data_IF_767862487981
#
_entry.id   IF_767862487981
#
_cell.length_a   1.000
_cell.length_b   1.000
_cell.length_c   1.000
_cell.angle_alpha   90.00
_cell.angle_beta   90.00
_cell.angle_gamma   90.00
#
_symmetry.space_group_name_H-M   'P 1'
#
loop_
_entity.id
_entity.type
_entity.pdbx_description
1 polymer ?
#
# COMPACT_ATOMS: atom_id res chain seq x y z
N UNK A 1 2.42 26.43 -11.71
CA UNK A 1 1.58 26.08 -10.69
C UNK A 1 1.61 24.42 -9.60
N UNK A 2 0.95 23.47 -10.36
CA UNK A 2 0.89 22.32 -9.80
C UNK A 2 2.46 21.50 -9.50
N UNK A 3 3.10 21.72 -10.53
CA UNK A 3 4.51 21.40 -10.68
C UNK A 3 5.29 22.09 -9.48
N UNK A 4 4.93 23.30 -9.25
CA UNK A 4 5.81 24.43 -7.60
C UNK A 4 5.22 23.42 -6.51
N UNK A 5 4.05 23.27 -6.05
CA UNK A 5 3.34 22.96 -5.01
C UNK A 5 3.88 21.45 -5.17
N UNK A 6 3.74 20.80 -5.90
CA UNK A 6 4.41 18.83 -5.79
C UNK A 6 5.95 19.18 -5.76
N UNK A 7 6.89 19.98 -6.24
CA UNK A 7 8.21 19.86 -5.72
C UNK A 7 8.64 20.88 -4.32
N UNK A 8 7.93 21.75 -4.05
CA UNK A 8 8.01 22.67 -2.74
C UNK A 8 7.56 21.73 -1.33
N UNK A 9 6.10 21.28 -1.47
CA UNK A 9 5.72 20.80 -0.28
C UNK A 9 5.57 19.20 -0.17
N UNK A 10 5.86 18.76 -0.84
CA UNK A 10 5.98 17.45 -1.14
C UNK A 10 7.32 16.81 -1.63
N UNK A 11 7.69 16.70 -2.54
CA UNK A 11 9.29 16.28 -2.75
C UNK A 11 10.16 17.15 -2.04
N UNK A 12 10.33 18.50 -2.18
CA UNK A 12 11.38 18.85 -1.16
C UNK A 12 11.52 18.61 0.29
N UNK A 13 10.48 18.62 0.99
CA UNK A 13 10.53 18.14 2.91
C UNK A 13 10.51 16.70 2.50
N UNK A 14 9.92 15.90 1.91
CA UNK A 14 10.13 14.39 1.89
C UNK A 14 11.83 13.97 1.68
N UNK A 15 11.77 14.80 0.56
CA UNK A 15 13.60 14.55 0.11
C UNK A 15 14.30 14.59 1.55
N UNK A 16 14.19 16.10 1.80
CA UNK A 16 15.06 16.66 3.17
C UNK A 16 14.74 15.57 4.19
N UNK A 17 13.91 15.24 4.63
CA UNK A 17 13.61 14.13 5.65
C UNK A 17 14.07 12.98 5.71
N UNK A 18 14.38 12.53 4.21
CA UNK A 18 14.85 11.39 3.82
C UNK A 18 16.73 11.43 4.50
N UNK A 19 17.17 12.57 3.74
CA UNK A 19 18.78 13.19 3.93
C UNK A 19 18.68 12.74 5.49
N UNK A 20 18.23 13.80 6.34
CA UNK A 20 18.06 13.90 7.60
C UNK A 20 18.02 12.11 8.51
N UNK A 21 17.16 11.37 8.28
CA UNK A 21 17.08 10.11 8.55
C UNK A 21 18.23 8.85 8.29
N UNK A 22 18.67 9.41 6.70
CA UNK A 22 20.20 9.12 6.91
C UNK A 22 21.01 9.41 7.50
N UNK A 23 20.98 10.32 7.40
CA UNK A 23 22.62 10.99 8.28
C UNK A 23 22.34 10.68 10.08
N UNK A 24 21.41 11.15 10.40
CA UNK A 24 20.85 10.54 11.85
C UNK A 24 20.73 9.50 12.70
N UNK A 25 19.73 8.70 12.37
CA UNK A 25 19.35 7.48 12.26
C UNK A 25 19.39 6.70 11.78
N UNK A 26 20.19 5.86 10.52
CA UNK A 26 20.69 5.16 9.98
C UNK A 26 21.86 4.65 9.87
N UNK A 27 22.85 5.96 10.38
CA UNK A 27 24.19 5.40 10.35
C UNK A 27 24.63 5.90 8.90
N UNK A 28 23.95 6.34 7.62
CA UNK A 28 24.22 5.74 6.26
C UNK A 28 23.83 4.88 5.72
N UNK A 29 22.72 4.38 6.29
CA UNK A 29 22.27 3.12 5.42
C UNK A 29 20.95 3.48 4.28
N UNK A 30 20.89 3.74 3.01
CA UNK A 30 20.12 4.19 2.62
C UNK A 30 18.88 3.23 2.66
N UNK A 31 18.84 1.77 3.28
CA UNK A 31 17.56 1.16 3.10
C UNK A 31 16.65 1.24 4.26
N UNK A 32 18.04 1.47 5.61
CA UNK A 32 16.98 1.73 6.59
C UNK A 32 16.07 2.99 6.67
N UNK A 33 16.93 3.97 5.73
CA UNK A 33 16.46 5.19 5.75
C UNK A 33 14.84 5.05 5.42
N UNK A 34 15.00 4.11 3.89
CA UNK A 34 13.69 3.73 3.40
C UNK A 34 12.28 3.42 4.14
N UNK A 35 12.70 2.39 4.71
CA UNK A 35 12.02 1.78 5.86
C UNK A 35 11.73 2.65 6.92
N UNK A 36 12.78 3.26 7.66
CA UNK A 36 11.94 4.84 8.38
C UNK A 36 11.19 5.75 7.74
N UNK A 37 11.55 6.52 6.82
CA UNK A 37 10.58 7.10 6.26
C UNK A 37 8.98 6.52 5.94
N UNK A 38 9.35 5.26 5.50
CA UNK A 38 7.73 4.39 5.45
C UNK A 38 7.33 4.35 6.47
N UNK A 39 7.42 4.33 7.31
CA UNK A 39 7.09 4.30 8.57
C UNK A 39 6.30 5.55 8.96
N UNK A 40 6.93 6.67 8.79
CA UNK A 40 6.55 7.68 9.49
C UNK A 40 5.63 8.33 8.11
N UNK A 41 5.52 8.20 7.40
CA UNK A 41 4.57 8.11 6.15
C UNK A 41 3.45 7.96 6.52
N UNK A 42 3.36 6.51 7.11
CA UNK A 42 2.23 5.16 7.49
C UNK A 42 1.99 5.97 8.71
N UNK A 43 2.41 6.41 10.01
CA UNK A 43 1.79 7.07 10.68
C UNK A 43 1.27 8.43 10.67
N UNK A 44 1.92 9.24 9.61
CA UNK A 44 0.93 10.39 9.58
C UNK A 44 -0.10 9.81 8.88
N UNK A 45 -0.44 8.94 7.39
CA UNK A 45 -1.49 8.40 7.30
C UNK A 45 -2.41 7.28 7.57
N UNK A 46 -2.02 7.30 9.39
CA UNK A 46 -2.67 6.23 10.09
C UNK A 46 -4.24 6.70 10.30
N UNK A 47 -4.67 7.44 11.16
CA UNK A 47 -5.88 8.36 10.92
C UNK A 47 -7.08 7.61 9.28
N UNK A 48 -6.32 8.11 8.29
CA UNK A 48 -6.56 7.75 7.23
C UNK A 48 -7.05 6.36 6.79
N UNK A 49 -6.02 5.34 7.35
CA UNK A 49 -5.82 3.81 7.07
C UNK A 49 -6.77 3.05 8.27
N UNK A 50 -7.25 3.87 9.53
CA UNK A 50 -8.01 3.47 10.43
C UNK A 50 -8.89 3.46 9.59
N UNK A 51 -9.54 4.52 9.57
CA UNK A 51 -11.06 5.16 9.01
C UNK A 51 -11.28 4.22 7.79
N UNK A 52 -10.23 3.72 7.06
CA UNK A 52 -10.30 2.84 5.69
C UNK A 52 -10.50 1.39 6.00
N UNK A 53 -9.79 0.97 6.93
CA UNK A 53 -10.00 -0.32 7.69
C UNK A 53 -11.09 -0.66 8.61
N UNK A 54 -11.68 0.74 9.34
CA UNK A 54 -12.78 0.28 9.94
C UNK A 54 -14.14 0.28 8.85
N UNK A 55 -13.96 0.97 7.84
CA UNK A 55 -15.11 0.45 6.74
C UNK A 55 -15.15 -0.84 6.45
N UNK A 56 -13.88 -1.12 6.29
CA UNK A 56 -13.81 -2.75 5.48
C UNK A 56 -13.98 -3.50 6.51
N UNK A 57 -13.72 -3.72 7.55
CA UNK A 57 -14.44 -4.72 8.60
C UNK A 57 -16.12 -4.39 8.84
N UNK A 58 -16.48 -3.37 8.98
CA UNK A 58 -17.78 -2.94 8.73
C UNK A 58 -18.61 -3.73 7.57
N UNK A 59 -18.05 -3.89 6.14
CA UNK A 59 -18.96 -3.68 5.25
C UNK A 59 -18.19 -5.66 4.82
N UNK A 60 -18.09 -6.23 5.45
CA UNK A 60 -17.44 -7.99 5.27
C UNK A 60 -18.32 -8.27 5.90
N UNK A 61 -20.28 -8.08 5.70
CA UNK A 61 -21.26 -8.69 6.27
C UNK A 61 -21.89 -8.37 4.36
N UNK A 62 -21.80 -7.13 4.05
CA UNK A 62 -22.09 -6.37 2.79
C UNK A 62 -21.06 -7.48 1.44
N UNK A 63 -19.81 -7.82 1.86
CA UNK A 63 -19.44 -8.75 0.59
C UNK A 63 -19.79 -10.00 0.53
N UNK A 64 -19.67 -10.52 1.76
CA UNK A 64 -20.28 -12.04 1.76
C UNK A 64 -21.55 -11.87 1.01
N UNK A 65 -22.69 -11.33 1.73
CA UNK A 65 -23.94 -11.34 0.55
C UNK A 65 -24.15 -10.70 -0.87
N UNK A 66 -23.07 -9.75 -1.13
CA UNK A 66 -22.76 -9.97 -2.88
C UNK A 66 -22.33 -11.36 -3.21
N UNK A 67 -21.07 -11.96 -2.60
CA UNK A 67 -20.64 -12.92 -3.19
C UNK A 67 -21.86 -14.14 -2.67
N UNK A 68 -22.50 -14.21 -2.17
CA UNK A 68 -23.67 -15.10 -2.20
C UNK A 68 -25.00 -14.76 -3.12
N UNK A 69 -25.07 -13.57 -3.68
CA UNK A 69 -26.38 -13.48 -4.66
C UNK A 69 -25.08 -13.41 -6.02
N UNK A 70 -23.99 -13.61 -6.24
CA UNK A 70 -22.87 -13.44 -7.23
C UNK A 70 -22.91 -15.37 -7.68
N UNK A 71 -23.08 -15.77 -6.58
CA UNK A 71 -23.51 -17.35 -7.09
C UNK A 71 -24.68 -17.98 -6.94
N UNK A 72 -25.91 -17.17 -6.13
CA UNK A 72 -26.88 -17.94 -6.96
C UNK A 72 -27.29 -17.65 -8.45
N UNK A 73 -27.14 -19.21 -8.83
CA UNK A 73 -27.37 -20.08 -10.69
C UNK A 73 -29.09 -19.95 -10.79
N UNK A 74 -29.66 -19.19 -10.24
CA UNK A 74 -31.07 -19.19 -10.47
C UNK A 74 -31.08 -17.64 -11.10
N UNK A 75 -29.92 -16.71 -10.99
CA UNK A 75 -30.56 -15.38 -11.11
C UNK A 75 -29.75 -14.85 -12.18
N UNK A 76 -30.38 -14.07 -13.54
CA UNK A 76 -30.15 -13.44 -14.55
C UNK A 76 -28.83 -12.33 -13.83
N UNK A 77 -27.92 -12.17 -14.82
CA UNK A 77 -26.65 -11.60 -14.61
C UNK A 77 -27.12 -9.68 -14.45
N UNK A 78 -28.26 -9.78 -14.97
CA UNK A 78 -28.65 -8.31 -15.33
C UNK A 78 -29.18 -8.05 -13.94
N UNK A 79 -29.99 -8.92 -13.36
CA UNK A 79 -31.07 -9.02 -12.07
C UNK A 79 -29.94 -9.01 -11.36
N UNK A 80 -28.92 -10.15 -11.21
CA UNK A 80 -27.94 -9.79 -9.83
C UNK A 80 -27.34 -8.68 -9.73
N UNK A 81 -26.36 -8.06 -11.05
CA UNK A 81 -26.45 -6.56 -11.36
C UNK A 81 -26.83 -5.36 -10.39
N UNK A 82 -28.15 -5.62 -10.90
CA UNK A 82 -29.39 -4.47 -10.40
C UNK A 82 -29.36 -4.77 -8.57
N UNK A 83 -29.50 -5.66 -8.18
CA UNK A 83 -29.78 -5.89 -6.50
C UNK A 83 -28.21 -5.59 -5.94
N UNK A 84 -27.21 -6.21 -6.31
CA UNK A 84 -26.10 -5.72 -6.02
C UNK A 84 -25.54 -4.27 -6.05
N UNK A 85 -25.97 -3.72 -7.09
CA UNK A 85 -25.98 -2.18 -6.91
C UNK A 85 -27.57 -1.17 -5.64
N UNK A 86 -28.46 -1.98 -5.69
CA UNK A 86 -29.35 -2.00 -4.35
C UNK A 86 -28.85 -1.85 -3.18
N UNK A 87 -28.30 -3.09 -3.11
CA UNK A 87 -27.61 -3.54 -1.46
C UNK A 87 -26.48 -2.42 -1.07
N UNK A 88 -25.80 -1.98 -2.28
CA UNK A 88 -24.37 -1.42 -1.86
C UNK A 88 -25.24 0.14 -1.73
N UNK A 89 -26.22 0.81 -2.08
CA UNK A 89 -26.88 1.72 -2.09
C UNK A 89 -27.25 1.96 -1.07
N UNK A 90 -28.40 0.75 -0.19
CA UNK A 90 -28.84 0.61 1.46
C UNK A 90 -28.06 0.58 2.35
N UNK A 91 -26.90 0.64 1.94
CA UNK A 91 -25.86 0.43 3.40
C UNK A 91 -24.76 1.43 3.40
N UNK A 92 -24.95 2.02 2.19
CA UNK A 92 -23.97 3.69 2.08
C UNK A 92 -22.61 3.36 1.38
N UNK A 93 -22.71 2.39 0.57
CA UNK A 93 -20.73 1.99 0.92
C UNK A 93 -20.47 2.59 -0.56
N UNK A 94 -19.73 3.61 -0.15
CA UNK A 94 -18.89 4.25 -1.51
C UNK A 94 -17.49 3.34 -2.22
N UNK A 95 -18.07 2.93 -3.43
CA UNK A 95 -16.64 2.73 -4.07
C UNK A 95 -15.60 3.02 -4.56
N UNK A 96 -15.43 4.60 -4.46
CA UNK A 96 -14.55 5.39 -4.84
C UNK A 96 -13.18 4.88 -3.36
N UNK A 97 -13.80 4.95 -1.98
CA UNK A 97 -12.77 4.99 -0.80
C UNK A 97 -11.70 4.09 -0.76
N UNK A 98 -12.05 2.98 -1.86
CA UNK A 98 -10.96 1.92 -2.15
C UNK A 98 -9.87 2.86 -3.04
N UNK A 99 -10.69 3.68 -4.69
CA UNK A 99 -9.69 4.10 -4.99
C UNK A 99 -8.54 5.41 -4.88
N UNK A 100 -9.45 5.69 -4.02
CA UNK A 100 -8.95 6.88 -3.43
C UNK A 100 -7.19 6.55 -2.08
N UNK A 101 -7.66 5.46 -1.45
CA UNK A 101 -6.72 4.56 -1.10
C UNK A 101 -5.65 4.49 -2.07
N UNK A 102 -5.79 3.80 -2.70
CA UNK A 102 -4.91 3.19 -3.99
C UNK A 102 -4.21 4.58 -4.42
N UNK A 103 -4.72 5.48 -4.62
CA UNK A 103 -4.00 6.30 -5.88
C UNK A 103 -3.54 7.27 -4.98
N UNK A 104 -3.69 6.96 -3.49
CA UNK A 104 -2.15 7.71 -2.23
C UNK A 104 -1.22 6.76 -2.61
N UNK A 105 -1.85 5.74 -2.12
CA UNK A 105 -0.21 4.82 -2.21
C UNK A 105 0.56 5.00 -3.50
N UNK A 106 -0.26 4.64 -4.68
CA UNK A 106 0.60 5.18 -6.16
C UNK A 106 1.26 6.47 -5.80
N UNK A 107 0.62 7.78 -5.00
CA UNK A 107 1.66 8.75 -5.22
C UNK A 107 2.77 9.04 -4.12
N UNK A 108 2.20 8.12 -3.00
CA UNK A 108 3.83 8.52 -2.22
C UNK A 108 4.59 7.23 -3.00
N UNK A 109 4.31 6.20 -3.49
CA UNK A 109 5.20 5.52 -4.43
C UNK A 109 6.10 6.39 -4.87
N UNK A 110 5.34 7.34 -5.97
CA UNK A 110 5.88 8.18 -7.03
C UNK A 110 6.75 9.26 -6.42
N UNK A 111 6.73 9.37 -5.41
CA UNK A 111 7.19 10.61 -4.45
C UNK A 111 8.64 9.74 -4.32
N UNK A 112 8.60 8.49 -3.44
CA UNK A 112 9.88 8.15 -2.89
C UNK A 112 10.56 7.65 -4.12
N UNK A 113 10.06 7.20 -5.62
CA UNK A 113 11.10 6.69 -6.67
C UNK A 113 11.66 8.50 -7.05
N UNK A 114 10.95 9.37 -6.73
CA UNK A 114 11.63 10.61 -7.63
C UNK A 114 13.00 11.32 -6.49
N UNK A 115 12.42 10.56 -4.99
CA UNK A 115 13.87 10.98 -3.85
C UNK A 115 15.03 10.02 -4.85
N UNK A 116 14.29 8.96 -4.61
CA UNK A 116 15.53 7.92 -5.00
C UNK A 116 16.72 8.45 -6.35
N UNK A 117 16.21 8.56 -7.28
CA UNK A 117 16.26 8.69 -8.69
C UNK A 117 17.53 10.05 -8.66
N UNK A 118 17.06 11.16 -7.93
CA UNK A 118 17.23 12.75 -7.74
C UNK A 118 18.65 12.22 -6.62
N UNK A 119 17.74 11.79 -5.59
CA UNK A 119 18.81 11.77 -4.57
C UNK A 119 20.08 10.83 -4.59
N UNK A 120 20.10 9.61 -5.41
CA UNK A 120 21.42 9.27 -5.93
C UNK A 120 22.38 10.07 -6.99
N UNK A 121 22.08 10.68 -7.88
CA UNK A 121 22.65 11.48 -8.82
C UNK A 121 23.55 12.75 -7.98
N UNK A 122 24.85 12.74 -7.17
CA UNK A 122 25.48 13.45 -6.31
C UNK A 122 26.06 14.80 -6.95
N UNK A 123 25.71 14.95 -7.82
CA UNK A 123 25.95 16.51 -8.19
C UNK A 123 24.75 17.70 -8.54
N UNK A 124 23.69 16.98 -7.76
CA UNK A 124 22.01 18.07 -8.09
C UNK A 124 21.81 17.53 -6.81
N UNK A 125 22.74 16.98 -5.34
CA UNK A 125 21.69 16.94 -3.78
C UNK A 125 21.73 18.33 -3.61
N UNK A 126 22.88 19.00 -3.67
CA UNK A 126 22.76 20.18 -2.58
C UNK A 126 22.45 21.16 -2.63
N UNK A 127 21.34 20.90 -4.37
CA UNK A 127 20.17 22.28 -4.66
C UNK A 127 19.47 22.31 -4.12
N UNK A 128 19.02 20.60 -3.51
CA UNK A 128 17.63 20.19 -2.88
C UNK A 128 18.14 20.49 -1.84
N UNK A 129 18.64 20.47 -0.87
CA UNK A 129 19.01 20.79 0.24
C UNK A 129 18.72 21.61 1.03
N UNK A 130 17.91 21.78 2.57
CA UNK A 130 17.78 22.57 2.95
C UNK A 130 19.06 23.00 4.20
N UNK A 131 19.74 24.02 4.06
CA UNK A 131 21.44 24.74 5.22
C UNK A 131 21.30 23.81 6.14
N UNK A 132 20.21 23.35 6.79
CA UNK A 132 20.24 22.40 8.48
C UNK A 132 21.02 21.00 7.69
N UNK A 133 20.82 20.76 6.47
CA UNK A 133 21.10 18.95 6.23
C UNK A 133 22.23 18.76 5.93
N UNK A 134 23.11 18.28 6.66
CA UNK A 134 25.05 17.90 5.45
C UNK A 134 24.41 17.11 4.78
N UNK A 135 25.51 17.77 3.81
CA UNK A 135 25.43 16.86 2.60
C UNK A 135 26.05 15.63 2.39
N UNK A 136 25.19 14.79 2.37
CA UNK A 136 26.06 13.07 2.54
C UNK A 136 26.74 12.85 1.15
N UNK A 137 28.09 13.02 1.59
CA UNK A 137 29.14 11.90 0.64
C UNK A 137 29.13 11.55 -0.80
N UNK A 138 28.73 9.95 -0.37
CA UNK A 138 28.36 9.30 -1.32
C UNK A 138 27.16 8.59 -0.39
N UNK A 139 26.15 8.05 -1.22
CA UNK A 139 25.06 7.77 -0.71
C UNK A 139 25.08 6.42 -0.79
N UNK A 140 25.13 5.12 0.28
CA UNK A 140 25.33 3.75 0.59
C UNK A 140 23.98 3.29 0.20
N UNK A 141 23.57 2.50 -0.97
CA UNK A 141 22.93 2.23 -1.35
C UNK A 141 22.66 0.72 -1.01
N UNK A 142 23.67 -0.13 -0.05
CA UNK A 142 23.35 -1.53 0.36
C UNK A 142 22.48 -1.73 1.37
N UNK A 143 22.07 -2.53 1.30
CA UNK A 143 20.60 -3.17 2.14
C UNK A 143 21.00 -4.44 2.71
N UNK A 144 21.42 -5.28 3.36
CA UNK A 144 21.86 -6.81 3.63
C UNK A 144 22.61 -7.29 2.57
N UNK A 145 23.55 -5.97 1.39
CA UNK A 145 23.97 -7.24 0.55
C UNK A 145 23.67 -6.72 -0.67
N UNK A 146 22.36 -6.28 -1.19
CA UNK A 146 21.62 -6.01 -1.99
C UNK A 146 21.72 -4.29 -2.57
N UNK A 147 21.68 -4.06 -3.59
CA UNK A 147 21.79 -2.67 -3.90
C UNK A 147 20.41 -2.29 -4.05
N UNK A 148 19.93 -1.25 -3.71
CA UNK A 148 18.71 -0.60 -3.60
C UNK A 148 18.13 -0.33 -4.68
N UNK A 149 19.22 0.69 -5.51
CA UNK A 149 19.05 0.85 -7.26
C UNK A 149 18.80 0.08 -7.79
N UNK A 150 19.47 -1.38 -7.96
CA UNK A 150 19.49 -2.25 -9.03
C UNK A 150 17.88 -2.76 -8.71
N UNK A 151 17.80 -3.75 -9.60
CA UNK A 151 16.85 -5.02 -9.60
C UNK A 151 17.18 -5.80 -9.19
N UNK A 152 15.61 -6.73 -8.08
CA UNK A 152 15.98 -8.02 -7.25
C UNK A 152 15.54 -8.56 -7.32
N UNK A 153 15.32 -10.02 -7.40
CA UNK A 153 14.34 -11.03 -7.75
C UNK A 153 13.96 -11.24 -6.06
N UNK A 154 14.91 -11.61 -5.64
CA UNK A 154 14.63 -11.70 -3.90
C UNK A 154 13.74 -10.75 -3.05
N UNK A 155 13.71 -10.14 -3.26
CA UNK A 155 12.84 -8.75 -2.61
C UNK A 155 11.12 -8.69 -3.32
N UNK A 156 11.06 -8.53 -4.60
CA UNK A 156 9.94 -8.56 -5.54
C UNK A 156 9.29 -10.23 -5.17
N UNK A 157 10.17 -10.89 -5.24
CA UNK A 157 9.63 -12.47 -4.75
C UNK A 157 8.76 -12.13 -3.80
N UNK A 158 9.57 -11.99 -2.38
CA UNK A 158 9.34 -11.51 -0.89
C UNK A 158 7.87 -10.83 -0.92
N UNK A 159 7.69 -9.53 -1.84
CA UNK A 159 6.41 -9.02 -1.85
C UNK A 159 5.22 -9.69 -2.47
N UNK A 160 5.56 -10.23 -3.54
CA UNK A 160 4.31 -11.40 -4.31
C UNK A 160 3.86 -12.14 -3.02
N UNK A 161 4.98 -12.82 -2.17
CA UNK A 161 4.50 -14.12 -1.47
C UNK A 161 3.99 -13.59 -0.73
N UNK A 162 4.18 -12.64 -0.10
CA UNK A 162 3.16 -12.09 1.24
C UNK A 162 1.91 -11.20 0.63
N UNK A 163 1.87 -10.98 -0.60
CA UNK A 163 0.57 -10.55 -1.01
C UNK A 163 -0.42 -11.81 -0.92
N UNK A 164 0.17 -12.89 -1.92
CA UNK A 164 -0.40 -13.89 -2.02
C UNK A 164 -1.22 -14.26 -0.78
N UNK A 165 -0.11 -14.45 0.63
CA UNK A 165 -0.34 -14.89 1.50
C UNK A 165 -1.47 -14.54 2.39
N UNK A 166 -1.29 -12.78 2.09
CA UNK A 166 -2.45 -11.77 2.89
C UNK A 166 -3.86 -11.91 1.86
N UNK A 167 -4.11 -12.44 0.95
CA UNK A 167 -5.19 -12.27 0.22
C UNK A 167 -5.79 -13.70 0.49
N UNK A 168 -5.11 -14.54 0.87
CA UNK A 168 -5.40 -16.10 1.06
C UNK A 168 -6.24 -15.90 2.45
N UNK A 169 -5.40 -15.27 3.08
CA UNK A 169 -5.77 -15.35 4.40
C UNK A 169 -7.26 -14.44 4.81
N UNK A 170 -7.36 -13.43 4.44
CA UNK A 170 -8.52 -12.87 3.93
C UNK A 170 -9.92 -13.75 3.40
N UNK A 171 -9.40 -14.48 2.57
CA UNK A 171 -10.35 -15.27 1.75
C UNK A 171 -10.67 -16.40 2.56
N UNK A 172 -10.05 -16.69 3.12
CA UNK A 172 -10.26 -18.05 4.01
C UNK A 172 -11.38 -17.40 5.01
N UNK A 173 -10.96 -16.10 5.73
CA UNK A 173 -11.63 -15.47 6.69
C UNK A 173 -13.19 -15.16 6.09
N UNK A 174 -13.56 -14.71 5.42
CA UNK A 174 -14.92 -14.82 4.31
C UNK A 174 -15.32 -15.80 4.07
N UNK A 175 -15.06 -17.16 3.84
CA UNK A 175 -15.66 -18.11 3.93
C UNK A 175 -16.27 -17.86 2.59
N UNK A 176 -15.86 -17.55 1.55
CA UNK A 176 -16.18 -17.57 -0.12
C UNK A 176 -16.25 -18.73 -0.54
N UNK A 177 -17.16 -19.10 -1.28
CA UNK A 177 -17.00 -20.33 -2.48
C UNK A 177 -16.11 -19.84 -3.52
N UNK A 178 -14.86 -20.61 -4.05
CA UNK A 178 -13.87 -20.06 -4.62
C UNK A 178 -14.64 -20.36 -6.47
N UNK A 179 -14.46 -19.69 -7.01
CA UNK A 179 -14.95 -19.62 -8.65
C UNK A 179 -13.22 -19.60 -9.13
N UNK A 180 -13.43 -20.01 -10.16
CA UNK A 180 -12.85 -20.00 -11.35
C UNK A 180 -12.10 -18.29 -11.66
N UNK A 181 -12.58 -17.46 -11.91
CA UNK A 181 -12.09 -15.96 -11.79
C UNK A 181 -12.03 -15.28 -11.20
N UNK A 182 -12.29 -15.98 -9.46
CA UNK A 182 -11.63 -15.54 -8.58
C UNK A 182 -10.09 -16.50 -8.04
N UNK A 183 -9.66 -17.30 -8.34
CA UNK A 183 -8.87 -18.38 -8.53
C UNK A 183 -7.87 -17.32 -9.42
N UNK A 184 -8.07 -16.41 -10.42
CA UNK A 184 -7.05 -15.60 -11.38
C UNK A 184 -6.80 -14.48 -10.63
N UNK A 185 -7.77 -14.04 -9.45
CA UNK A 185 -7.18 -12.96 -8.64
C UNK A 185 -6.04 -13.21 -7.93
N UNK A 186 -6.29 -14.40 -6.88
CA UNK A 186 -5.71 -15.10 -6.11
C UNK A 186 -3.98 -15.17 -6.41
N UNK A 187 -4.28 -15.70 -7.55
CA UNK A 187 -2.83 -15.97 -8.23
C UNK A 187 -2.20 -14.65 -9.05
N UNK A 188 -2.58 -14.00 -9.72
CA UNK A 188 -2.63 -13.13 -11.32
C UNK A 188 -2.21 -12.15 -10.43
N UNK A 189 -2.90 -11.42 -9.30
CA UNK A 189 -2.47 -10.05 -8.49
C UNK A 189 -1.39 -10.02 -8.20
N UNK A 190 -0.77 -10.96 -7.37
CA UNK A 190 0.33 -11.31 -6.74
C UNK A 190 1.38 -11.50 -7.77
N UNK A 191 1.68 -12.52 -9.07
CA UNK A 191 2.10 -12.62 -9.90
C UNK A 191 2.41 -11.17 -10.41
N UNK A 192 1.33 -10.40 -11.19
CA UNK A 192 1.62 -8.99 -11.74
C UNK A 192 2.89 -8.30 -11.16
N UNK A 193 2.44 -8.30 -9.53
CA UNK A 193 2.96 -7.12 -8.29
C UNK A 193 4.46 -7.57 -8.49
N UNK A 194 4.56 -8.78 -8.38
CA UNK A 194 6.20 -9.42 -8.54
C UNK A 194 6.41 -9.27 -9.63
N UNK A 195 6.11 -9.47 -10.77
CA UNK A 195 6.90 -8.91 -12.14
C UNK A 195 7.19 -7.67 -11.97
N UNK A 196 6.06 -6.99 -11.53
CA UNK A 196 6.01 -5.20 -11.80
C UNK A 196 7.21 -4.89 -10.90
N UNK A 197 7.45 -5.45 -9.65
CA UNK A 197 8.03 -4.96 -8.89
C UNK A 197 9.35 -5.88 -9.55
N UNK A 198 9.76 -6.94 -10.18
CA UNK A 198 11.30 -7.23 -10.41
C UNK A 198 11.53 -6.31 -11.49
N UNK A 199 11.16 -5.76 -12.24
CA UNK A 199 11.17 -4.91 -13.31
C UNK A 199 12.33 -3.50 -12.81
N UNK A 200 11.59 -2.68 -11.68
CA UNK A 200 11.67 -1.75 -10.81
C UNK A 200 13.22 -2.08 -9.88
N UNK A 201 13.70 -0.77 -9.60
CA UNK A 201 14.68 -0.53 -8.20
C UNK A 201 14.21 -1.36 -7.27
N UNK A 202 14.98 -2.00 -6.40
CA UNK A 202 14.84 -3.06 -5.24
C UNK A 202 13.84 -1.99 -4.19
N UNK A 203 14.54 -0.77 -4.07
CA UNK A 203 13.67 -0.14 -3.02
C UNK A 203 12.02 0.35 -3.20
N UNK A 204 11.48 -0.28 -4.13
CA UNK A 204 10.42 0.07 -4.77
C UNK A 204 9.66 -1.56 -3.93
N UNK A 205 10.22 -2.97 -3.73
CA UNK A 205 9.52 -3.78 -3.38
C UNK A 205 10.24 -3.62 -1.87
N UNK A 206 11.40 -2.76 -1.30
CA UNK A 206 11.21 -2.81 -0.14
C UNK A 206 10.25 -1.63 0.92
N UNK A 207 10.18 -0.61 0.34
CA UNK A 207 8.82 0.29 0.21
C UNK A 207 7.15 -0.51 0.48
N UNK A 208 6.79 -1.46 -0.80
CA UNK A 208 5.99 -1.76 -0.67
C UNK A 208 6.00 -2.86 0.41
N UNK A 209 6.89 -3.89 1.11
CA UNK A 209 7.07 -4.57 1.55
C UNK A 209 6.45 -4.39 3.34
N UNK A 210 7.30 -3.01 3.49
CA UNK A 210 7.46 -2.37 4.42
C UNK A 210 5.99 -2.14 4.96
N UNK A 211 5.30 -1.03 3.92
CA UNK A 211 3.72 -0.20 3.39
C UNK A 211 3.12 -1.88 4.08
N UNK A 212 3.38 -2.81 3.52
CA UNK A 212 2.14 -3.92 3.78
C UNK A 212 2.11 -4.62 4.83
N UNK A 213 3.53 -4.85 5.63
CA UNK A 213 3.46 -5.23 7.34
C UNK A 213 2.62 -4.59 8.08
N UNK A 214 3.44 -2.90 7.75
CA UNK A 214 2.44 -2.19 8.54
C UNK A 214 0.49 -2.02 8.35
N UNK A 215 0.37 -2.34 7.10
CA UNK A 215 -1.10 -2.83 6.78
C UNK A 215 -1.73 -4.17 7.87
N UNK A 216 -1.23 -4.35 7.69
CA UNK A 216 -1.27 -6.24 8.83
C UNK A 216 -0.92 -5.40 10.22
N UNK A 217 -0.16 -5.18 10.69
CA UNK A 217 -0.40 -4.37 11.58
C UNK A 217 -1.13 -3.46 12.52
N UNK A 218 -1.79 -2.38 11.30
CA UNK A 218 -3.16 -1.51 11.79
C UNK A 218 -4.33 -2.86 11.58
N UNK A 219 -4.26 -3.73 11.03
CA UNK A 219 -5.57 -4.49 10.30
C UNK A 219 -5.96 -5.00 12.07
N UNK A 220 -4.66 -5.72 12.62
CA UNK A 220 -4.75 -6.42 13.23
C UNK A 220 -5.51 -5.38 14.97
N UNK A 221 -4.49 -4.20 14.90
CA UNK A 221 -5.26 -3.52 16.15
C UNK A 221 -6.50 -2.47 15.67
N UNK A 222 -7.07 -2.66 14.13
CA UNK A 222 -8.63 -2.11 14.29
C UNK A 222 -9.30 -3.28 14.57
N UNK A 223 -9.36 -4.56 14.82
CA UNK A 223 -10.16 -5.35 15.13
C UNK A 223 -10.12 -5.20 16.37
N UNK A 224 -9.06 -5.41 17.47
CA UNK A 224 -9.16 -5.09 18.72
C UNK A 224 -9.92 -4.29 19.25
N UNK A 225 -9.75 -2.95 18.57
CA UNK A 225 -10.55 -1.65 19.27
C UNK A 225 -11.86 -1.81 18.55
N UNK A 226 -11.98 -2.05 17.63
CA UNK A 226 -13.38 -1.84 17.09
C UNK A 226 -13.76 -3.44 16.65
N UNK A 227 -14.33 -3.84 17.59
CA UNK A 227 -15.52 -5.37 17.22
C UNK A 227 -16.34 -4.98 16.57
N UNK A 228 -17.01 -5.10 15.31
CA UNK A 228 -17.79 -4.52 14.52
C UNK A 228 -19.60 -5.48 15.93
N UNK A 229 -20.22 -4.25 16.44
CA UNK A 229 -21.40 -4.90 16.50
C UNK A 229 -22.20 -5.19 15.67
N UNK A 230 -22.92 -6.28 15.88
CA UNK A 230 -23.66 -6.71 14.95
C UNK A 230 -24.83 -6.38 14.74
N UNK A 231 -24.81 -5.30 13.10
CA UNK A 231 -25.75 -4.77 12.97
C UNK A 231 -26.91 -5.82 12.24
N UNK A 232 -27.80 -6.31 13.13
CA UNK A 232 -29.09 -6.85 13.04
C UNK A 232 -29.93 -6.45 11.61
N UNK A 233 -29.99 -7.55 10.91
CA UNK A 233 -30.89 -7.48 9.75
C UNK A 233 -31.90 -6.46 10.01
N UNK A 234 -32.09 -5.55 9.36
CA UNK A 234 -33.42 -4.14 9.28
C UNK A 234 -33.94 -5.16 8.23
N UNK A 235 -35.45 -5.45 9.10
CA UNK A 235 -36.13 -6.31 9.04
C UNK A 235 -37.33 -5.27 7.92
#
# INVERSE_FOLDING_TARGET
MLTSIWNEWLYKPLFNLLIWIYNNWTNENLGWAVVNITILLRLALLPFSLISERNRVRNEVLIKDVKSLQNNVHMDEITKKQEIRKMMKSRKVQPWAKAIVLGMQALVLILLYQVFLRGITGDKIAKFLYPIIELPGSINTNFYGFDLGARNFFWAFLVGFFLFFEIYMNYKKLKLKIRKKDLAYFFLFPLIVFLALWFLPMVKSLFVLTSLLFSVIIHQFTKIIFTPKKIEPSV
#
